data_IF_671501749540
#
_entry.id   IF_671501749540
#
_cell.length_a   1.000
_cell.length_b   1.000
_cell.length_c   1.000
_cell.angle_alpha   90.00
_cell.angle_beta   90.00
_cell.angle_gamma   90.00
#
_symmetry.space_group_name_H-M   'P 1'
#
loop_
_entity.id
_entity.type
_entity.pdbx_description
1 polymer ?
#
# COMPACT_ATOMS: atom_id res chain seq x y z
N UNK A 1 -21.58 -16.33 68.99
CA UNK A 1 -22.11 -15.71 67.93
C UNK A 1 -20.72 -15.39 66.93
N UNK A 2 -20.59 -16.28 66.24
CA UNK A 2 -19.45 -16.04 64.84
C UNK A 2 -19.86 -15.24 63.92
N UNK A 3 -19.57 -14.03 63.58
CA UNK A 3 -19.37 -13.23 61.96
C UNK A 3 -18.57 -13.72 61.15
N UNK A 4 -19.41 -14.34 60.03
CA UNK A 4 -17.89 -14.77 59.32
C UNK A 4 -18.08 -13.64 58.11
N UNK A 5 -17.35 -12.80 58.06
CA UNK A 5 -17.18 -11.92 56.93
C UNK A 5 -16.61 -12.60 55.87
N UNK A 6 -17.70 -12.56 54.84
CA UNK A 6 -17.42 -12.97 53.37
C UNK A 6 -16.82 -11.68 52.42
N UNK A 7 -15.50 -11.68 51.93
CA UNK A 7 -14.83 -10.79 51.05
C UNK A 7 -15.11 -10.91 49.86
N UNK A 8 -15.81 -10.48 49.19
CA UNK A 8 -16.42 -10.61 48.06
C UNK A 8 -15.16 -9.86 47.30
N UNK A 9 -14.05 -10.54 46.75
CA UNK A 9 -13.44 -9.92 45.70
C UNK A 9 -14.19 -9.71 44.33
N UNK A 10 -14.30 -8.43 43.79
CA UNK A 10 -15.58 -8.32 42.52
C UNK A 10 -13.20 -7.68 41.79
N UNK A 11 -13.29 -8.84 40.89
CA UNK A 11 -12.28 -8.70 39.74
C UNK A 11 -12.93 -8.05 38.31
N UNK A 12 -12.20 -6.64 38.26
CA UNK A 12 -12.21 -5.64 37.83
C UNK A 12 -11.55 -6.41 36.42
N UNK A 13 -12.76 -6.72 35.25
CA UNK A 13 -12.28 -6.37 34.07
C UNK A 13 -11.97 -6.01 33.28
N UNK A 14 -10.41 -5.53 33.40
CA UNK A 14 -10.13 -4.34 32.76
C UNK A 14 -10.00 -4.89 31.08
N UNK A 15 -10.70 -4.27 30.26
CA UNK A 15 -10.65 -4.19 28.61
C UNK A 15 -9.44 -3.89 28.10
N UNK A 16 -8.76 -5.21 27.94
CA UNK A 16 -7.60 -4.88 27.11
C UNK A 16 -7.78 -4.49 26.03
N UNK A 17 -7.04 -3.09 25.82
CA UNK A 17 -7.35 -3.07 23.97
C UNK A 17 -6.51 -3.96 23.17
N UNK A 18 -6.82 -4.52 22.42
CA UNK A 18 -6.19 -5.15 21.39
C UNK A 18 -5.71 -4.63 20.66
N UNK A 19 -4.35 -4.96 20.34
CA UNK A 19 -3.52 -4.26 19.42
C UNK A 19 -4.11 -4.24 18.26
N UNK A 20 -4.83 -3.00 17.74
CA UNK A 20 -5.22 -2.62 16.37
C UNK A 20 -4.01 -3.96 15.12
N UNK A 21 -3.91 -4.93 15.12
CA UNK A 21 -3.10 -5.43 13.60
C UNK A 21 -4.01 -4.89 12.23
N UNK A 22 -3.59 -3.71 12.18
CA UNK A 22 -3.36 -2.72 11.17
C UNK A 22 -2.78 -3.44 10.11
N UNK A 23 -2.80 -3.74 8.90
CA UNK A 23 -2.80 -4.45 7.94
C UNK A 23 -1.68 -3.45 7.44
N UNK A 24 -0.40 -3.18 7.20
CA UNK A 24 0.62 -2.19 6.93
C UNK A 24 0.01 -1.92 5.02
N UNK A 25 -0.20 -0.85 5.08
CA UNK A 25 -0.70 -0.50 3.85
C UNK A 25 0.52 0.33 3.09
N UNK A 26 0.83 -0.20 2.04
CA UNK A 26 1.66 0.81 1.48
C UNK A 26 1.09 1.99 -0.05
N UNK A 27 1.41 2.98 -0.37
CA UNK A 27 0.32 4.08 -1.21
C UNK A 27 1.69 3.91 -2.25
N UNK A 28 1.50 3.45 -3.09
CA UNK A 28 1.88 4.47 -4.84
C UNK A 28 1.27 5.06 -5.45
N UNK A 29 2.26 6.31 -5.82
CA UNK A 29 1.74 7.20 -6.09
C UNK A 29 2.58 7.65 -7.57
N UNK A 30 2.03 8.20 -8.54
CA UNK A 30 2.50 8.75 -10.12
C UNK A 30 1.72 9.63 -10.38
N UNK A 31 1.81 10.28 -11.52
CA UNK A 31 1.16 11.79 -11.94
C UNK A 31 -0.24 11.77 -12.26
N UNK A 32 -0.77 10.60 -12.66
CA UNK A 32 -1.86 10.51 -13.30
C UNK A 32 -2.51 9.19 -12.66
N UNK A 33 -2.16 8.79 -11.43
CA UNK A 33 -2.61 7.55 -11.15
C UNK A 33 -3.14 6.46 -11.44
N UNK A 34 -2.77 6.47 -12.98
CA UNK A 34 -3.52 5.51 -13.97
C UNK A 34 -2.58 4.33 -14.74
N UNK A 35 -1.68 4.72 -14.27
CA UNK A 35 -0.50 3.38 -14.80
C UNK A 35 0.29 3.13 -14.04
N UNK A 36 1.63 3.56 -13.83
CA UNK A 36 2.77 2.86 -12.82
C UNK A 36 2.12 3.01 -11.33
N UNK A 37 1.44 3.76 -11.06
CA UNK A 37 0.54 3.22 -9.57
C UNK A 37 0.31 2.12 -9.49
N UNK A 38 -0.72 1.89 -10.20
CA UNK A 38 -1.44 0.82 -10.87
C UNK A 38 -1.01 -0.34 -10.96
N UNK A 39 0.18 -0.46 -11.68
CA UNK A 39 1.86 -2.00 -11.94
C UNK A 39 1.75 -2.10 -10.63
N UNK A 40 2.30 -1.05 -10.38
CA UNK A 40 2.94 -1.41 -8.57
C UNK A 40 1.95 -1.76 -7.65
N UNK A 41 0.92 -1.47 -7.72
CA UNK A 41 -0.37 -2.19 -6.68
C UNK A 41 -0.47 -3.44 -6.79
N UNK A 42 -1.13 -3.62 -8.32
CA UNK A 42 -1.35 -4.90 -8.79
C UNK A 42 -0.45 -6.12 -8.88
N UNK A 43 0.98 -5.49 -8.69
CA UNK A 43 2.23 -6.58 -8.62
C UNK A 43 2.67 -6.95 -7.03
N UNK A 44 2.35 -5.51 -6.51
CA UNK A 44 2.19 -5.47 -4.78
C UNK A 44 1.36 -6.43 -4.30
N UNK A 45 0.37 -6.71 -4.52
CA UNK A 45 -0.77 -7.47 -3.59
C UNK A 45 -0.61 -8.80 -4.42
N UNK A 46 -0.37 -8.89 -5.60
CA UNK A 46 -0.32 -10.70 -5.95
C UNK A 46 1.01 -11.36 -4.99
N UNK A 47 2.52 -10.58 -5.23
CA UNK A 47 3.78 -11.17 -4.88
C UNK A 47 3.51 -11.07 -3.48
N UNK A 48 2.81 -10.26 -2.64
CA UNK A 48 2.16 -10.44 -0.86
C UNK A 48 1.83 -11.21 -0.95
N UNK A 49 0.31 -11.86 -1.77
CA UNK A 49 -0.24 -12.85 -0.93
C UNK A 49 0.15 -14.17 -1.46
N UNK A 50 0.97 -14.43 -2.23
CA UNK A 50 1.78 -15.53 -3.05
C UNK A 50 2.96 -15.69 -1.67
N UNK A 51 3.49 -14.68 -0.83
CA UNK A 51 4.96 -15.07 -0.30
C UNK A 51 4.10 -15.14 1.18
N UNK A 52 3.01 -15.08 1.48
CA UNK A 52 1.72 -14.72 2.76
C UNK A 52 2.60 -13.42 3.43
N UNK A 53 2.80 -12.50 3.13
CA UNK A 53 3.25 -11.28 3.54
C UNK A 53 1.62 -10.54 3.91
N UNK A 54 1.21 -10.18 5.46
CA UNK A 54 -0.05 -9.19 5.33
C UNK A 54 0.60 -8.15 5.35
N UNK A 55 0.34 -7.31 3.96
CA UNK A 55 -0.01 -6.14 3.82
C UNK A 55 -0.60 -5.89 2.44
N UNK A 56 -0.98 -4.70 1.79
CA UNK A 56 -1.99 -4.36 1.05
C UNK A 56 -1.20 -2.79 0.53
N UNK A 57 -1.65 -2.74 -0.82
CA UNK A 57 -1.34 -1.94 -1.78
C UNK A 57 -2.47 -1.04 -2.38
N UNK A 58 -2.51 0.51 -2.45
CA UNK A 58 -3.41 1.16 -2.78
C UNK A 58 -2.27 1.97 -3.87
N UNK A 59 -3.23 2.56 -5.02
CA UNK A 59 -2.72 3.27 -5.78
C UNK A 59 -3.40 4.89 -5.75
N UNK A 60 -2.70 5.77 -6.06
CA UNK A 60 -2.91 7.15 -6.34
C UNK A 60 -2.84 8.26 -7.06
N UNK A 61 -3.13 9.27 -7.55
CA UNK A 61 -2.35 10.18 -8.73
C UNK A 61 -2.29 11.35 -7.62
N UNK A 62 -1.24 12.16 -8.34
CA UNK A 62 -1.06 13.55 -7.95
C UNK A 62 -1.90 14.65 -8.57
N UNK A 63 -2.10 14.17 -9.94
CA UNK A 63 -2.63 15.16 -10.63
C UNK A 63 -3.82 14.16 -11.37
N UNK A 64 -4.87 13.26 -10.84
CA UNK A 64 -5.69 11.74 -11.47
C UNK A 64 -6.51 12.26 -12.73
N UNK A 65 -6.08 11.29 -13.69
CA UNK A 65 -6.82 10.98 -14.71
C UNK A 65 -8.27 10.76 -14.72
N UNK A 66 -9.19 10.90 -15.85
CA UNK A 66 -10.21 10.50 -15.12
C UNK A 66 -10.85 8.95 -15.20
N UNK A 67 -10.08 8.17 -16.01
CA UNK A 67 -9.91 6.80 -15.73
C UNK A 67 -8.28 5.99 -16.16
N UNK A 68 -8.44 4.92 -16.08
CA UNK A 68 -7.06 3.63 -16.23
C UNK A 68 -6.48 3.76 -17.39
N UNK A 69 -5.35 3.53 -17.58
CA UNK A 69 -4.86 3.91 -18.68
C UNK A 69 -5.48 2.32 -19.43
N UNK A 70 -5.13 2.06 -21.02
CA UNK A 70 -6.24 1.06 -20.87
C UNK A 70 -4.67 0.09 -21.16
N UNK A 71 -3.66 0.64 -21.69
CA UNK A 71 -2.42 -0.10 -22.09
C UNK A 71 -2.00 -0.66 -20.65
N UNK A 72 -2.31 -0.11 -19.71
CA UNK A 72 -2.25 -0.92 -18.52
C UNK A 72 -2.66 -1.63 -18.15
N UNK A 73 -4.16 -1.69 -18.74
CA UNK A 73 -5.26 -2.62 -18.47
C UNK A 73 -5.23 -3.45 -18.89
N UNK A 74 -4.73 -3.72 -19.97
CA UNK A 74 -4.33 -4.80 -21.10
C UNK A 74 -3.22 -5.62 -20.43
N UNK A 75 -2.21 -4.82 -20.33
CA UNK A 75 -1.16 -5.20 -19.96
C UNK A 75 -1.23 -6.84 -18.48
N UNK A 76 -1.18 -5.94 -17.53
CA UNK A 76 -1.94 -6.25 -16.66
C UNK A 76 -2.80 -7.72 -16.74
N UNK A 77 -3.66 -7.64 -17.84
CA UNK A 77 -4.50 -8.72 -18.14
C UNK A 77 -3.52 -9.86 -18.73
N UNK A 78 -3.03 -9.70 -19.58
CA UNK A 78 -1.93 -10.25 -20.05
C UNK A 78 -1.11 -11.04 -19.22
N UNK A 79 -0.62 -10.58 -18.89
CA UNK A 79 0.36 -11.14 -17.55
C UNK A 79 -0.63 -11.57 -16.41
N UNK A 80 -1.83 -12.03 -16.23
CA UNK A 80 -2.51 -12.73 -15.64
C UNK A 80 -2.93 -12.26 -13.97
N UNK A 81 -3.44 -10.93 -14.01
CA UNK A 81 -3.16 -10.15 -12.69
C UNK A 81 -4.48 -9.59 -12.96
N UNK A 82 -5.15 -9.55 -11.63
CA UNK A 82 -6.56 -8.83 -12.07
C UNK A 82 -6.43 -7.54 -11.87
N UNK A 83 -7.36 -6.96 -12.87
CA UNK A 83 -7.78 -5.25 -13.19
C UNK A 83 -7.98 -4.81 -12.10
N UNK A 84 -7.83 -3.40 -11.66
CA UNK A 84 -8.52 -2.98 -10.98
C UNK A 84 -9.86 -2.52 -11.84
N UNK A 85 -11.12 -1.90 -10.62
CA UNK A 85 -11.79 -1.04 -11.55
C UNK A 85 -12.31 0.04 -10.66
N UNK A 86 -11.25 0.70 -9.79
CA UNK A 86 -11.50 1.63 -9.40
C UNK A 86 -10.88 2.64 -10.01
N UNK A 87 -11.68 4.25 -10.15
CA UNK A 87 -10.91 5.29 -10.38
C UNK A 87 -9.53 5.83 -10.31
N UNK A 88 -9.03 6.79 -11.11
CA UNK A 88 -7.68 6.87 -10.27
C UNK A 88 -7.98 8.12 -9.78
N UNK A 89 -7.60 7.99 -8.08
CA UNK A 89 -8.41 9.50 -7.40
C UNK A 89 -6.66 10.31 -6.59
N UNK A 90 -6.96 11.18 -6.59
CA UNK A 90 -5.82 12.00 -5.49
C UNK A 90 -5.38 11.32 -4.08
N UNK A 91 -4.06 11.46 -4.12
CA UNK A 91 -3.47 10.91 -2.59
C UNK A 91 -4.41 12.21 -1.99
N UNK A 92 -4.65 11.42 -0.17
CA UNK A 92 -5.42 12.31 0.32
C UNK A 92 -4.62 12.49 1.52
N UNK A 93 -4.40 13.13 2.48
CA UNK A 93 -4.16 13.41 3.99
C UNK A 93 -4.33 11.80 4.97
N UNK A 94 -5.59 11.25 4.71
CA UNK A 94 -6.12 10.18 5.02
C UNK A 94 -5.24 8.68 4.95
N UNK A 95 -4.82 8.78 3.34
CA UNK A 95 -4.18 8.31 2.75
C UNK A 95 -2.48 7.93 3.69
N UNK A 96 -2.01 9.64 3.94
CA UNK A 96 -0.61 9.56 3.90
C UNK A 96 -0.95 9.33 5.50
N UNK A 97 -1.95 9.61 6.39
CA UNK A 97 -1.80 9.19 7.45
C UNK A 97 -2.10 7.44 7.93
N UNK A 98 -2.58 6.50 7.02
CA UNK A 98 -3.11 5.04 7.27
C UNK A 98 -1.58 4.38 6.35
N UNK A 99 -0.60 5.14 5.88
CA UNK A 99 0.43 4.51 5.48
C UNK A 99 1.27 3.94 6.30
N UNK A 100 1.93 3.17 5.54
CA UNK A 100 3.14 2.68 6.35
C UNK A 100 4.38 3.26 5.57
N UNK A 101 4.23 3.32 4.24
CA UNK A 101 5.28 3.82 3.55
C UNK A 101 4.58 4.37 1.77
N UNK A 102 5.27 5.50 1.28
CA UNK A 102 4.72 5.96 0.00
C UNK A 102 5.52 6.20 -0.90
N UNK A 103 5.50 5.05 -2.27
CA UNK A 103 6.48 5.62 -2.83
C UNK A 103 6.01 6.72 -4.25
N UNK A 104 6.20 7.26 -4.67
CA UNK A 104 6.64 8.15 -5.69
C UNK A 104 7.12 7.55 -6.61
N UNK A 105 6.26 7.73 -8.23
CA UNK A 105 6.78 6.99 -9.20
C UNK A 105 7.12 8.06 -10.65
N UNK A 106 8.25 8.62 -10.19
CA UNK A 106 8.37 9.16 -11.73
C UNK A 106 7.33 10.72 -11.42
N UNK A 107 7.33 11.20 -9.61
CA UNK A 107 6.49 12.23 -9.85
C UNK A 107 6.76 13.00 -8.37
N UNK A 108 6.55 14.20 -8.17
CA UNK A 108 6.25 14.72 -7.07
C UNK A 108 5.50 15.04 -6.04
N UNK A 109 5.62 14.28 -4.83
CA UNK A 109 4.42 14.61 -3.79
C UNK A 109 4.13 16.02 -3.32
N UNK A 110 2.71 15.34 -3.30
CA UNK A 110 2.45 17.02 -2.42
C UNK A 110 2.89 16.92 -0.92
N UNK A 111 3.17 18.24 -0.52
CA UNK A 111 3.85 19.01 0.81
C UNK A 111 3.45 17.55 2.15
N UNK A 112 2.07 17.29 2.18
CA UNK A 112 1.78 16.45 3.27
C UNK A 112 2.30 15.05 3.57
N UNK A 113 2.83 14.57 2.19
CA UNK A 113 3.43 13.51 1.48
C UNK A 113 4.86 13.51 2.02
N UNK A 114 5.09 14.39 1.53
CA UNK A 114 6.83 14.01 1.05
C UNK A 114 7.33 14.59 2.55
N UNK A 115 6.65 15.24 3.48
CA UNK A 115 7.29 15.78 4.57
C UNK A 115 6.58 14.90 5.94
N UNK A 116 6.17 13.61 5.32
CA UNK A 116 5.21 12.75 6.35
C UNK A 116 6.86 11.74 7.06
N UNK A 117 8.13 11.66 6.59
CA UNK A 117 8.88 10.98 6.89
C UNK A 117 8.49 9.27 6.64
N UNK A 118 7.43 9.32 5.64
CA UNK A 118 6.90 7.59 5.43
C UNK A 118 7.05 7.87 3.55
N UNK A 119 7.85 8.86 2.87
CA UNK A 119 7.88 8.38 1.53
C UNK A 119 9.47 7.90 0.70
N UNK A 120 9.14 6.93 -0.29
CA UNK A 120 10.34 7.30 -0.65
C UNK A 120 10.12 6.76 -2.33
N UNK A 121 11.42 6.94 -3.25
CA UNK A 121 11.40 7.26 -4.63
C UNK A 121 11.53 6.13 -5.51
N UNK A 122 11.12 5.92 -6.61
CA UNK A 122 11.27 4.77 -8.02
C UNK A 122 11.59 5.70 -9.22
N UNK A 123 12.42 6.88 -8.89
CA UNK A 123 12.49 7.94 -10.54
C UNK A 123 13.56 7.21 -11.75
N UNK A 124 13.68 5.54 -11.48
CA UNK A 124 14.39 4.74 -12.81
C UNK A 124 13.09 3.78 -13.39
N UNK A 125 12.11 4.09 -13.17
CA UNK A 125 10.75 3.63 -13.59
C UNK A 125 10.63 4.54 -15.22
N UNK A 126 11.13 4.20 -16.63
CA UNK A 126 10.75 4.41 -17.16
C UNK A 126 9.27 4.97 -17.76
N UNK A 127 9.21 6.45 -18.42
CA UNK A 127 8.08 7.37 -18.39
C UNK A 127 7.41 6.77 -19.66
N UNK A 128 8.37 7.02 -20.71
CA UNK A 128 7.49 6.98 -22.42
C UNK A 128 8.16 5.11 -23.03
N UNK A 129 8.58 4.39 -22.33
CA UNK A 129 8.37 2.92 -23.24
C UNK A 129 7.73 2.11 -23.24
N UNK A 130 6.16 2.30 -22.85
CA UNK A 130 4.94 1.81 -22.66
C UNK A 130 5.48 0.72 -21.89
N UNK A 131 4.38 -0.45 -21.08
CA UNK A 131 3.99 -1.29 -20.39
C UNK A 131 5.14 -2.12 -20.24
N UNK A 132 5.54 -2.83 -20.90
CA UNK A 132 6.60 -3.79 -20.94
C UNK A 132 7.68 -3.12 -19.84
N UNK A 133 8.57 -2.36 -20.64
CA UNK A 133 9.80 -1.60 -19.33
C UNK A 133 9.33 -1.48 -18.42
N UNK A 134 8.04 -0.54 -18.30
CA UNK A 134 7.55 0.02 -16.86
C UNK A 134 7.67 -0.83 -15.92
N UNK A 135 6.88 -2.02 -16.17
CA UNK A 135 6.56 -3.34 -15.70
C UNK A 135 7.94 -3.82 -14.98
N UNK A 136 8.53 -4.12 -15.62
CA UNK A 136 9.64 -4.94 -15.11
C UNK A 136 10.60 -3.94 -14.43
N UNK A 137 11.14 -2.52 -14.27
CA UNK A 137 11.59 -1.65 -13.81
C UNK A 137 10.38 -2.08 -12.10
N UNK A 138 9.10 -1.38 -12.13
CA UNK A 138 8.35 -1.75 -10.92
C UNK A 138 8.29 -3.38 -10.22
N UNK A 139 8.20 -4.53 -10.75
CA UNK A 139 8.16 -5.40 -10.57
C UNK A 139 9.20 -5.75 -9.66
N UNK A 140 10.54 -5.26 -10.27
CA UNK A 140 11.66 -5.89 -9.53
C UNK A 140 11.87 -4.57 -7.98
N UNK A 141 11.21 -3.75 -8.09
CA UNK A 141 11.02 -2.93 -6.82
C UNK A 141 10.40 -3.43 -6.34
N UNK A 142 9.41 -4.16 -6.52
CA UNK A 142 7.81 -4.63 -5.46
C UNK A 142 8.78 -5.81 -4.68
N UNK A 143 9.13 -6.35 -5.49
CA UNK A 143 9.85 -7.84 -5.30
C UNK A 143 10.93 -7.51 -3.72
N UNK A 144 11.87 -6.69 -4.24
CA UNK A 144 12.83 -6.04 -3.05
C UNK A 144 11.79 -5.69 -1.98
N UNK A 145 10.63 -5.08 -2.46
CA UNK A 145 9.78 -4.45 -1.32
C UNK A 145 9.31 -5.25 -0.50
N UNK A 146 8.80 -6.25 -1.19
CA UNK A 146 8.05 -7.20 -0.18
C UNK A 146 9.03 -8.20 0.75
N UNK A 147 10.11 -8.44 0.03
CA UNK A 147 11.44 -9.14 0.99
C UNK A 147 11.63 -8.30 2.40
N UNK A 148 11.76 -7.57 2.03
CA UNK A 148 12.15 -6.22 3.47
C UNK A 148 11.00 -5.81 4.17
N UNK A 149 9.71 -6.17 3.70
CA UNK A 149 8.60 -6.07 4.72
C UNK A 149 8.34 -7.55 5.76
N UNK A 150 8.77 -8.68 4.87
CA UNK A 150 8.95 -10.19 5.16
C UNK A 150 9.43 -10.07 6.24
N UNK A 151 10.95 -9.32 6.26
CA UNK A 151 11.76 -9.23 6.94
C UNK A 151 11.74 -8.69 8.39
N UNK A 152 10.93 -7.39 8.38
CA UNK A 152 10.60 -6.64 9.26
C UNK A 152 8.88 -7.42 9.99
N UNK A 153 8.36 -8.54 9.41
CA UNK A 153 7.31 -8.97 10.09
C UNK A 153 7.78 -10.43 10.61
N UNK A 154 9.12 -10.61 10.81
CA UNK A 154 9.85 -12.03 11.86
C UNK A 154 10.24 -11.62 12.80
#
# INVERSE_FOLDING_TARGET
>A
MSFVYVLLALLALTPQARPSNTEPTVVFVCEHGAAKSVIATAYFNKIATERGLRARAIYRGTNPQPDLSVRTMKGLQDDGLTVPVEKPSAITSADVDAATVIFAIGCTLPTSASASGKSANWDDVPDDQGYGPQRDAIKKHVETLVEDLLRKQR
#
